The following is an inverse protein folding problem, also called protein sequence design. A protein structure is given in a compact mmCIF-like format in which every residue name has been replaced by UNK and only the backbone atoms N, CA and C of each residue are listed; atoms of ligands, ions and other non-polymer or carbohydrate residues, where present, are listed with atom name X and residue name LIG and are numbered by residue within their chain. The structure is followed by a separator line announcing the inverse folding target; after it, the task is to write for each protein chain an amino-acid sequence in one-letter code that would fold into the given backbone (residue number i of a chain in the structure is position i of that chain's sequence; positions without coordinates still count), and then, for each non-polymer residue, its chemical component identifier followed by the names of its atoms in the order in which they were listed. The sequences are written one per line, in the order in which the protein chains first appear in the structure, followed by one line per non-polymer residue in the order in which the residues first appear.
data_IF_879936970888
#
_entry.id   IF_879936970888
#
_cell.length_a   1.000
_cell.length_b   1.000
_cell.length_c   1.000
_cell.angle_alpha   90.00
_cell.angle_beta   90.00
_cell.angle_gamma   90.00
#
_symmetry.space_group_name_H-M   'P 1'
#
loop_
_entity.id
_entity.type
_entity.pdbx_description
1 polymer ?
#
# COMPACT_ATOMS: atom_id res chain seq x y z
N UNK A 1 -30.25 0.82 6.66
CA UNK A 1 -30.43 0.46 5.32
C UNK A 1 -30.16 -1.36 5.02
N UNK A 2 -30.89 -2.11 4.94
CA UNK A 2 -30.75 -3.40 5.19
C UNK A 2 -30.13 -3.77 3.84
N UNK A 3 -28.72 -4.25 3.88
CA UNK A 3 -27.87 -4.49 2.91
C UNK A 3 -28.04 -5.54 2.15
N UNK A 4 -29.16 -6.17 2.80
CA UNK A 4 -29.40 -7.59 1.50
C UNK A 4 -30.05 -7.38 0.29
N UNK A 5 -30.57 -6.30 -0.14
CA UNK A 5 -31.21 -6.20 -1.15
C UNK A 5 -30.66 -5.29 -2.44
N UNK A 6 -29.21 -4.52 -1.95
CA UNK A 6 -29.30 -3.65 -3.43
C UNK A 6 -28.28 -4.29 -3.93
N UNK A 7 -28.73 -4.46 -5.34
CA UNK A 7 -27.62 -5.23 -6.79
C UNK A 7 -27.24 -3.86 -7.32
N UNK A 8 -25.66 -4.26 -7.42
CA UNK A 8 -24.62 -3.29 -8.68
C UNK A 8 -25.54 -3.23 -10.26
N UNK A 9 -25.65 -1.50 -9.82
CA UNK A 9 -25.44 -1.34 -11.19
C UNK A 9 -24.32 -1.23 -12.58
N UNK A 10 -24.50 -1.73 -13.22
CA UNK A 10 -22.87 -1.33 -13.86
C UNK A 10 -23.23 0.00 -14.60
N UNK A 11 -22.24 0.76 -14.82
CA UNK A 11 -22.50 2.36 -15.50
C UNK A 11 -21.07 2.11 -16.67
N UNK A 12 -21.86 2.26 -17.72
CA UNK A 12 -20.93 2.01 -18.98
C UNK A 12 -20.58 3.49 -19.72
N UNK A 13 -19.84 4.03 -19.80
CA UNK A 13 -19.33 5.48 -20.18
C UNK A 13 -20.52 5.75 -21.37
N UNK A 14 -20.67 7.11 -22.07
CA UNK A 14 -22.00 7.08 -23.05
C UNK A 14 -23.11 6.66 -22.77
N UNK A 15 -23.48 5.31 -21.91
CA UNK A 15 -24.49 5.02 -21.70
C UNK A 15 -25.97 5.82 -21.26
N UNK A 16 -26.98 6.51 -21.37
CA UNK A 16 -28.01 7.30 -20.88
C UNK A 16 -28.45 5.93 -19.81
N UNK A 17 -28.68 6.70 -18.34
CA UNK A 17 -29.20 6.43 -17.13
C UNK A 17 -30.35 7.57 -16.81
N UNK A 18 -31.55 6.57 -16.44
CA UNK A 18 -32.70 7.61 -15.78
C UNK A 18 -32.56 7.50 -13.84
N UNK A 19 -32.44 8.83 -13.59
CA UNK A 19 -32.32 8.53 -12.00
C UNK A 19 -34.38 9.31 -11.64
N UNK A 20 -34.83 8.68 -10.37
CA UNK A 20 -35.83 9.20 -10.30
C UNK A 20 -35.93 9.44 -8.56
N UNK A 21 -36.25 10.75 -8.51
CA UNK A 21 -36.05 11.32 -7.01
C UNK A 21 -37.76 11.22 -6.40
N UNK A 22 -38.16 11.51 -5.39
CA UNK A 22 -39.07 10.63 -4.90
C UNK A 22 -38.80 11.68 -3.09
N UNK A 23 -39.99 11.72 -3.04
CA UNK A 23 -40.22 12.34 -1.08
C UNK A 23 -40.31 11.09 -0.47
N UNK A 24 -40.89 10.20 -1.11
CA UNK A 24 -41.44 9.06 -0.46
C UNK A 24 -41.29 7.76 -0.79
N UNK A 25 -40.83 6.73 -0.62
CA UNK A 25 -41.80 5.46 -1.02
C UNK A 25 -42.76 5.33 -1.93
N UNK A 26 -43.81 5.64 -1.99
CA UNK A 26 -45.30 5.91 -2.85
C UNK A 26 -44.55 6.39 -4.03
N UNK A 27 -45.49 5.21 -5.11
CA UNK A 27 -45.57 6.28 -6.74
C UNK A 27 -45.76 7.28 -6.84
N UNK A 28 -46.63 7.54 -6.49
CA UNK A 28 -47.02 8.70 -6.71
C UNK A 28 -46.37 10.17 -5.86
N UNK A 29 -45.38 9.93 -5.03
CA UNK A 29 -44.87 11.22 -4.01
C UNK A 29 -44.18 12.15 -5.08
N UNK A 30 -44.24 13.02 -4.43
CA UNK A 30 -43.74 14.51 -5.19
C UNK A 30 -42.23 13.98 -5.30
N UNK A 31 -41.33 15.33 -6.11
CA UNK A 31 -39.73 14.66 -5.92
C UNK A 31 -39.36 15.40 -4.58
N UNK A 32 -39.79 17.29 -4.40
CA UNK A 32 -39.49 17.89 -2.97
C UNK A 32 -40.69 18.74 -3.08
N UNK A 33 -40.79 19.59 -2.23
CA UNK A 33 -41.39 20.98 -1.81
C UNK A 33 -41.17 21.81 -2.86
N UNK A 34 -42.19 22.35 -3.62
CA UNK A 34 -41.92 24.07 -4.16
C UNK A 34 -41.34 24.83 -3.74
N UNK A 35 -41.26 24.81 -2.32
CA UNK A 35 -40.68 25.78 -1.49
C UNK A 35 -38.82 26.10 -1.80
N UNK A 36 -38.37 24.30 -1.92
CA UNK A 36 -36.85 24.39 -2.09
C UNK A 36 -36.84 24.25 -3.08
N UNK A 37 -35.71 25.19 -3.83
CA UNK A 37 -35.15 26.21 -4.98
C UNK A 37 -33.87 25.75 -5.05
N UNK A 38 -32.85 25.22 -5.76
CA UNK A 38 -31.86 25.07 -5.90
C UNK A 38 -30.65 23.93 -7.08
N UNK A 39 -29.34 23.86 -6.90
CA UNK A 39 -28.67 23.38 -7.87
C UNK A 39 -29.25 21.74 -7.95
N UNK A 40 -29.15 21.01 -8.82
CA UNK A 40 -28.94 19.34 -8.60
C UNK A 40 -27.45 19.19 -8.92
N UNK A 41 -26.69 18.26 -8.32
CA UNK A 41 -25.60 17.87 -8.38
C UNK A 41 -25.53 16.25 -8.06
N UNK A 42 -25.19 15.37 -9.29
CA UNK A 42 -24.86 13.96 -9.10
C UNK A 42 -23.15 13.50 -9.41
N UNK A 43 -22.63 12.87 -7.89
CA UNK A 43 -21.29 12.74 -8.05
C UNK A 43 -21.32 10.87 -7.68
N UNK A 44 -20.19 10.17 -8.67
CA UNK A 44 -19.90 9.34 -8.53
C UNK A 44 -18.79 8.87 -7.65
N UNK A 45 -18.49 7.89 -6.83
CA UNK A 45 -17.16 7.58 -6.13
C UNK A 45 -17.67 6.01 -6.58
N UNK A 46 -16.32 5.18 -6.46
CA UNK A 46 -15.43 3.90 -6.43
C UNK A 46 -16.22 2.84 -6.32
N UNK A 47 -16.62 1.94 -5.74
CA UNK A 47 -17.57 1.31 -5.15
C UNK A 47 -16.89 0.70 -3.69
N UNK A 48 -15.06 0.41 -4.19
CA UNK A 48 -14.30 0.47 -2.90
C UNK A 48 -13.96 0.79 -1.95
N UNK A 49 -14.18 2.37 -2.36
CA UNK A 49 -13.91 3.44 -1.13
C UNK A 49 -15.78 3.60 -0.02
N UNK A 50 -16.64 3.26 -0.80
CA UNK A 50 -18.06 3.08 0.07
C UNK A 50 -18.21 4.20 0.33
N UNK A 51 -17.82 5.15 -0.86
CA UNK A 51 -18.09 6.50 -0.56
C UNK A 51 -17.10 7.14 0.60
N UNK A 52 -16.23 6.71 1.07
CA UNK A 52 -15.75 7.55 2.32
C UNK A 52 -14.17 8.15 1.40
N UNK A 53 -14.17 9.65 2.44
CA UNK A 53 -13.10 10.70 1.77
C UNK A 53 -13.17 10.98 0.61
N UNK A 54 -12.06 11.70 0.03
CA UNK A 54 -11.98 13.08 -1.36
C UNK A 54 -11.95 11.97 -2.62
N UNK A 55 -12.88 11.30 -2.62
CA UNK A 55 -13.08 9.93 -3.98
C UNK A 55 -14.27 10.31 -4.79
N UNK A 56 -14.94 10.99 -4.52
CA UNK A 56 -16.17 11.64 -5.09
C UNK A 56 -15.78 12.69 -6.10
N UNK A 57 -16.41 12.30 -7.57
CA UNK A 57 -16.39 13.19 -8.93
C UNK A 57 -17.67 13.23 -9.19
N UNK A 58 -17.79 14.40 -9.47
CA UNK A 58 -19.34 15.31 -10.27
C UNK A 58 -19.35 15.56 -11.51
N UNK A 59 -20.43 14.23 -11.72
CA UNK A 59 -20.85 13.70 -13.28
C UNK A 59 -22.16 14.44 -13.77
N UNK A 60 -22.64 15.47 -13.04
CA UNK A 60 -24.01 16.05 -13.50
C UNK A 60 -24.22 17.27 -12.77
N UNK A 61 -24.03 18.64 -12.95
CA UNK A 61 -24.49 20.22 -12.21
C UNK A 61 -25.36 20.45 -13.41
N UNK A 62 -26.34 21.00 -12.63
CA UNK A 62 -27.59 22.19 -13.04
C UNK A 62 -27.71 22.60 -12.29
N UNK A 63 -27.81 24.26 -11.91
CA UNK A 63 -28.03 25.13 -11.29
C UNK A 63 -29.02 26.29 -11.79
N UNK A 64 -29.17 27.10 -11.66
CA UNK A 64 -30.19 28.46 -12.39
C UNK A 64 -30.26 28.30 -13.78
N UNK A 65 -31.67 28.18 -14.09
CA UNK A 65 -31.64 28.50 -15.87
C UNK A 65 -32.25 30.11 -16.16
N UNK A 66 -31.57 30.59 -16.79
CA UNK A 66 -31.75 32.17 -16.24
C UNK A 66 -32.66 32.40 -18.00
N UNK A 67 -32.78 31.62 -18.73
CA UNK A 67 -33.60 31.66 -20.09
C UNK A 67 -34.99 31.19 -19.53
N UNK A 68 -35.20 29.73 -18.72
CA UNK A 68 -36.45 29.45 -18.11
C UNK A 68 -37.13 30.13 -16.65
N UNK A 69 -35.45 31.04 -16.01
CA UNK A 69 -36.24 31.67 -14.79
C UNK A 69 -36.84 30.92 -13.85
N UNK A 70 -36.23 29.74 -14.03
CA UNK A 70 -36.08 28.26 -12.74
C UNK A 70 -35.07 27.56 -12.19
N UNK A 71 -34.93 27.36 -10.89
CA UNK A 71 -33.90 26.57 -10.38
C UNK A 71 -34.22 25.26 -11.28
N UNK A 72 -32.83 24.26 -11.52
CA UNK A 72 -33.24 23.27 -11.70
C UNK A 72 -33.99 21.95 -10.58
N UNK A 73 -34.30 22.04 -9.70
CA UNK A 73 -35.52 21.56 -8.94
C UNK A 73 -36.54 21.88 -9.51
N UNK A 74 -37.05 23.11 -10.17
CA UNK A 74 -38.17 23.36 -10.31
C UNK A 74 -38.20 22.79 -11.76
N UNK A 75 -37.44 22.82 -12.33
CA UNK A 75 -37.56 21.80 -14.26
C UNK A 75 -37.93 20.64 -13.20
N UNK A 76 -37.02 19.60 -12.79
CA UNK A 76 -37.40 18.25 -12.14
C UNK A 76 -39.30 17.95 -11.47
N UNK A 77 -39.55 19.33 -11.19
CA UNK A 77 -40.62 19.61 -10.21
C UNK A 77 -41.56 18.96 -11.89
N UNK A 78 -41.65 19.21 -12.63
CA UNK A 78 -42.10 19.25 -14.13
C UNK A 78 -42.27 18.06 -14.36
N UNK A 79 -40.75 17.21 -14.31
CA UNK A 79 -40.74 15.86 -14.93
C UNK A 79 -41.27 14.80 -13.51
N UNK A 80 -41.84 15.37 -12.45
CA UNK A 80 -41.94 14.67 -11.35
C UNK A 80 -40.88 13.68 -10.64
N UNK A 81 -39.55 14.84 -10.67
CA UNK A 81 -38.54 14.21 -10.60
C UNK A 81 -37.57 12.95 -11.00
N UNK A 82 -38.31 13.21 -12.64
CA UNK A 82 -37.44 11.91 -13.33
C UNK A 82 -36.58 12.51 -14.02
N UNK A 83 -34.97 12.17 -14.04
CA UNK A 83 -33.68 12.92 -14.81
C UNK A 83 -33.00 11.46 -16.16
N UNK A 84 -32.55 11.94 -16.87
CA UNK A 84 -32.31 11.15 -17.44
C UNK A 84 -30.79 12.26 -17.95
N UNK A 85 -29.72 11.30 -17.99
CA UNK A 85 -28.53 11.46 -18.55
C UNK A 85 -27.54 11.08 -18.48
N UNK A 86 -26.76 11.33 -19.29
CA UNK A 86 -25.32 10.40 -20.01
C UNK A 86 -23.93 10.25 -19.06
N UNK A 87 -23.90 9.33 -18.79
CA UNK A 87 -22.37 8.77 -18.19
C UNK A 87 -21.53 9.66 -19.22
N UNK A 88 -20.73 10.65 -18.79
CA UNK A 88 -19.66 11.39 -19.23
C UNK A 88 -18.87 10.45 -20.39
N UNK A 89 -18.35 10.35 -21.75
CA UNK A 89 -17.41 9.86 -22.35
C UNK A 89 -15.92 9.86 -21.41
N UNK A 90 -15.41 11.08 -20.85
CA UNK A 90 -14.54 11.42 -20.09
C UNK A 90 -14.83 10.84 -18.51
N UNK A 91 -15.81 9.57 -18.08
CA UNK A 91 -15.13 9.53 -16.91
C UNK A 91 -13.82 9.22 -17.17
N UNK A 92 -13.00 9.36 -15.87
CA UNK A 92 -11.28 8.94 -16.01
C UNK A 92 -11.75 7.13 -15.76
N UNK A 93 -11.29 6.63 -16.30
CA UNK A 93 -10.66 4.78 -16.11
C UNK A 93 -9.99 5.32 -15.11
N UNK A 94 -10.14 5.21 -13.91
CA UNK A 94 -9.73 5.19 -12.62
C UNK A 94 -8.65 4.27 -12.56
N UNK A 95 -8.17 4.25 -13.12
CA UNK A 95 -6.95 2.66 -13.28
C UNK A 95 -6.41 3.00 -11.83
N UNK A 96 -7.13 2.21 -11.02
CA UNK A 96 -6.34 2.33 -9.20
C UNK A 96 -5.00 1.90 -9.38
N UNK A 97 -4.11 1.36 -9.98
CA UNK A 97 -3.36 0.56 -9.71
C UNK A 97 -1.83 0.99 -10.38
N UNK A 98 -0.94 0.38 -9.64
CA UNK A 98 1.11 0.90 -10.38
C UNK A 98 1.98 -0.68 -10.70
N UNK A 99 2.43 -0.04 -11.16
CA UNK A 99 3.21 -1.24 -11.77
C UNK A 99 4.41 0.08 -11.78
N UNK A 100 5.81 -0.96 -11.61
CA UNK A 100 7.55 -0.65 -11.87
C UNK A 100 7.55 -0.22 -13.41
N UNK A 101 7.75 1.45 -13.57
CA UNK A 101 7.97 2.01 -15.03
C UNK A 101 9.38 2.06 -15.38
N UNK A 102 10.05 2.53 -14.75
CA UNK A 102 12.02 2.40 -14.86
C UNK A 102 12.67 2.78 -13.48
N UNK A 103 13.83 2.69 -14.28
CA UNK A 103 14.61 3.48 -12.78
C UNK A 103 15.56 4.68 -13.51
N UNK A 104 15.47 5.20 -12.31
CA UNK A 104 15.90 6.90 -12.31
C UNK A 104 17.54 6.24 -11.33
N UNK A 105 18.69 6.75 -12.30
CA UNK A 105 19.99 6.59 -11.90
C UNK A 105 20.54 7.87 -11.75
N UNK A 106 20.91 8.54 -10.92
CA UNK A 106 22.01 9.48 -10.59
C UNK A 106 21.20 10.65 -11.52
N UNK A 107 19.92 10.98 -11.21
CA UNK A 107 19.14 11.31 -11.78
C UNK A 107 18.60 11.33 -13.32
N UNK A 108 18.90 10.43 -14.20
CA UNK A 108 18.56 10.16 -15.25
C UNK A 108 17.22 8.83 -15.11
N UNK A 109 16.70 9.78 -16.21
CA UNK A 109 15.64 8.19 -16.39
C UNK A 109 16.35 7.15 -17.50
N UNK A 110 15.57 6.27 -17.20
CA UNK A 110 15.70 4.97 -18.09
C UNK A 110 14.81 4.61 -19.38
N UNK A 111 15.02 4.23 -20.18
CA UNK A 111 14.06 3.74 -20.99
C UNK A 111 12.71 2.70 -20.16
N UNK A 112 11.44 3.09 -21.02
CA UNK A 112 10.43 1.84 -19.49
C UNK A 112 10.33 0.70 -20.18
N UNK A 113 10.64 -0.35 -18.92
CA UNK A 113 10.45 -1.65 -18.76
C UNK A 113 12.10 -2.07 -19.08
N UNK A 114 13.33 -1.54 -19.54
CA UNK A 114 14.37 -2.00 -20.43
C UNK A 114 14.77 -2.16 -18.98
N UNK A 115 15.25 -2.57 -18.31
CA UNK A 115 15.61 -3.64 -16.98
C UNK A 115 14.74 -4.31 -16.02
N UNK A 116 13.15 -4.55 -16.82
CA UNK A 116 12.51 -5.04 -15.51
C UNK A 116 11.65 -6.22 -16.87
N UNK A 117 11.14 -7.38 -15.94
CA UNK A 117 11.33 -8.60 -16.38
C UNK A 117 9.52 -8.25 -17.54
N UNK A 118 9.64 -8.98 -18.52
CA UNK A 118 8.41 -8.38 -19.83
C UNK A 118 7.05 -7.91 -18.99
N UNK A 119 5.99 -7.15 -18.63
CA UNK A 119 4.87 -6.96 -18.82
C UNK A 119 3.93 -7.52 -19.18
N UNK A 120 2.87 -8.62 -18.94
CA UNK A 120 1.72 -8.89 -19.60
C UNK A 120 1.00 -7.67 -19.58
N UNK A 121 0.98 -7.20 -21.04
CA UNK A 121 0.10 -6.01 -21.26
C UNK A 121 -1.40 -5.87 -20.99
N UNK A 122 -1.64 -6.82 -20.84
CA UNK A 122 -3.11 -6.37 -20.78
C UNK A 122 -3.74 -6.22 -19.05
N UNK A 123 -2.68 -6.79 -18.71
CA UNK A 123 -2.80 -7.18 -17.16
C UNK A 123 -1.55 -6.22 -16.28
N UNK A 124 -0.65 -5.10 -17.21
CA UNK A 124 0.14 -4.71 -16.29
C UNK A 124 0.74 -3.71 -15.35
N UNK A 125 -0.37 -3.38 -14.58
CA UNK A 125 -1.41 -2.91 -13.39
C UNK A 125 -2.17 -3.58 -12.46
N UNK A 126 -2.27 -4.52 -12.98
CA UNK A 126 -3.51 -5.33 -12.45
C UNK A 126 -3.39 -5.91 -11.07
N UNK A 127 -3.80 -5.89 -10.16
CA UNK A 127 -3.08 -6.72 -8.82
C UNK A 127 -3.06 -7.81 -8.41
N UNK A 128 -1.98 -8.56 -8.31
CA UNK A 128 -2.71 -10.10 -7.76
C UNK A 128 -3.13 -9.88 -6.58
N UNK A 129 -4.26 -11.10 -6.11
CA UNK A 129 -4.75 -11.07 -5.13
C UNK A 129 -4.25 -12.14 -4.21
N UNK A 130 -4.37 -13.35 -4.38
CA UNK A 130 -4.17 -14.68 -4.35
C UNK A 130 -2.44 -14.67 -3.64
N UNK A 131 -2.10 -14.43 -1.79
CA UNK A 131 -0.65 -14.72 -1.62
C UNK A 131 -0.06 -15.84 -2.15
N UNK A 132 -0.75 -16.93 -2.95
CA UNK A 132 -0.23 -18.40 -2.87
C UNK A 132 -0.15 -18.86 -4.76
N UNK A 133 -0.66 -17.50 -5.06
CA UNK A 133 -0.41 -17.71 -7.10
C UNK A 133 1.14 -17.25 -7.01
N UNK A 134 1.57 -17.98 -7.86
CA UNK A 134 2.87 -17.95 -8.95
C UNK A 134 3.04 -16.03 -9.44
N UNK A 135 2.13 -15.91 -9.59
CA UNK A 135 2.49 -14.37 -10.39
C UNK A 135 2.52 -13.21 -9.03
N UNK A 136 2.33 -13.41 -7.83
CA UNK A 136 3.17 -13.05 -6.94
C UNK A 136 4.86 -12.59 -6.58
N UNK A 137 5.07 -13.84 -7.04
CA UNK A 137 6.81 -13.55 -7.67
C UNK A 137 7.40 -12.30 -8.48
N UNK A 138 6.44 -11.75 -9.91
CA UNK A 138 7.22 -11.22 -10.82
C UNK A 138 5.78 -10.65 -11.65
N UNK A 139 4.68 -11.24 -11.02
CA UNK A 139 3.87 -11.02 -11.97
C UNK A 139 3.56 -11.01 -13.64
N UNK A 140 4.52 -12.42 -14.45
CA UNK A 140 4.75 -12.35 -15.39
C UNK A 140 5.07 -13.46 -15.73
N UNK A 141 4.79 -13.88 -16.70
CA UNK A 141 5.17 -15.64 -17.58
C UNK A 141 6.22 -15.57 -18.11
N UNK A 142 7.31 -14.51 -18.47
CA UNK A 142 8.21 -14.08 -19.07
C UNK A 142 9.36 -14.22 -18.32
N UNK A 143 9.70 -15.26 -17.83
CA UNK A 143 10.93 -15.48 -16.48
C UNK A 143 12.28 -15.60 -17.34
N UNK A 144 12.16 -15.61 -18.65
CA UNK A 144 13.48 -16.35 -19.14
C UNK A 144 14.52 -14.59 -19.27
N UNK A 145 15.92 -15.28 -18.40
CA UNK A 145 16.73 -13.63 -17.76
C UNK A 145 17.15 -13.08 -19.37
N UNK A 146 17.55 -14.25 -20.64
CA UNK A 146 17.35 -13.41 -21.55
C UNK A 146 16.75 -12.36 -22.36
N UNK A 147 15.47 -11.91 -22.08
CA UNK A 147 14.13 -11.33 -22.33
C UNK A 147 14.49 -10.04 -21.91
N UNK A 148 15.38 -9.69 -20.44
CA UNK A 148 16.04 -8.54 -19.85
C UNK A 148 17.38 -8.22 -19.69
N UNK A 149 17.47 -6.90 -19.57
CA UNK A 149 19.21 -6.38 -19.75
C UNK A 149 18.85 -6.45 -18.31
N UNK A 150 20.66 -6.59 -17.75
CA UNK A 150 21.13 -6.54 -16.18
C UNK A 150 21.59 -4.94 -16.35
N UNK A 151 20.93 -3.77 -15.22
CA UNK A 151 21.22 -2.76 -15.01
C UNK A 151 22.84 -2.84 -13.83
N UNK A 152 23.58 -2.49 -14.42
CA UNK A 152 24.82 -2.61 -13.53
C UNK A 152 24.50 -1.44 -12.02
N UNK A 153 24.58 -1.94 -10.80
CA UNK A 153 24.03 -1.27 -9.80
C UNK A 153 25.75 -1.19 -8.78
N UNK A 154 26.16 -0.10 -8.13
CA UNK A 154 26.94 -0.40 -6.97
C UNK A 154 26.61 -0.22 -5.69
N UNK A 155 26.82 -0.97 -5.18
CA UNK A 155 26.36 -1.30 -3.18
C UNK A 155 26.83 -0.25 -2.92
N UNK A 156 25.45 0.48 -1.66
CA UNK A 156 25.71 1.65 -0.86
C UNK A 156 25.96 2.90 -1.42
N UNK A 157 25.38 3.13 -3.07
CA UNK A 157 25.01 4.40 -3.39
C UNK A 157 23.29 3.95 -3.41
N UNK A 158 22.70 5.29 -3.59
CA UNK A 158 21.12 5.67 -3.71
C UNK A 158 20.78 5.33 -5.17
N UNK A 159 19.73 4.42 -5.04
CA UNK A 159 19.26 4.58 -6.84
C UNK A 159 17.75 4.55 -6.94
N UNK A 160 16.78 5.52 -7.93
CA UNK A 160 15.58 5.54 -7.92
C UNK A 160 14.90 4.38 -8.75
N UNK A 161 13.59 3.89 -8.52
CA UNK A 161 12.72 3.41 -9.24
C UNK A 161 11.39 4.79 -9.21
N UNK A 162 10.61 4.40 -10.24
CA UNK A 162 9.73 5.10 -10.94
C UNK A 162 8.60 4.38 -11.04
N UNK A 163 7.36 4.38 -10.93
CA UNK A 163 5.88 3.52 -10.75
C UNK A 163 5.09 4.47 -11.27
N UNK A 164 4.28 3.69 -12.20
CA UNK A 164 2.85 4.58 -12.99
C UNK A 164 1.87 4.13 -12.76
N UNK A 165 1.04 4.95 -12.60
CA UNK A 165 -0.68 4.43 -12.93
C UNK A 165 -0.50 3.50 -14.28
N UNK A 166 -0.35 4.17 -15.25
CA UNK A 166 -0.37 4.12 -17.12
C UNK A 166 1.08 3.75 -17.93
N UNK A 167 0.36 4.44 -18.88
CA UNK A 167 1.51 4.18 -20.33
C UNK A 167 1.68 5.24 -20.52
N UNK A 168 1.35 6.38 -20.24
CA UNK A 168 1.39 7.92 -20.41
C UNK A 168 1.89 8.71 -19.33
N UNK A 169 3.28 9.41 -19.64
CA UNK A 169 4.12 10.34 -18.43
C UNK A 169 2.99 11.14 -17.71
N UNK A 170 2.73 10.45 -17.30
CA UNK A 170 1.40 11.10 -16.25
C UNK A 170 2.18 11.26 -15.13
N UNK A 171 2.25 11.88 -14.23
CA UNK A 171 2.87 12.23 -12.62
C UNK A 171 1.72 11.11 -11.83
N UNK A 172 1.03 10.44 -12.19
CA UNK A 172 0.23 9.43 -11.52
C UNK A 172 0.48 8.43 -10.87
N UNK A 173 1.00 7.69 -9.72
CA UNK A 173 1.47 6.66 -9.26
C UNK A 173 0.70 5.84 -9.13
N UNK A 174 -0.77 5.73 -8.66
CA UNK A 174 -1.56 5.03 -7.76
C UNK A 174 -2.42 5.39 -7.31
N UNK A 175 -3.88 5.04 -7.00
CA UNK A 175 -5.00 6.37 -6.70
C UNK A 175 -4.92 6.43 -4.96
N UNK A 176 -5.56 7.07 -4.58
CA UNK A 176 -4.93 7.44 -3.23
C UNK A 176 -5.31 6.48 -1.93
N UNK A 177 -6.39 6.18 -2.36
CA UNK A 177 -7.19 4.95 -1.95
C UNK A 177 -6.58 3.74 -1.32
N UNK A 178 -5.54 3.61 -2.38
CA UNK A 178 -4.55 2.83 -2.20
C UNK A 178 -3.85 2.95 -1.02
N UNK A 179 -3.70 2.97 -0.03
CA UNK A 179 -2.77 2.97 1.37
C UNK A 179 -2.02 1.96 1.48
N UNK A 180 -0.86 1.82 1.56
CA UNK A 180 -0.12 0.81 2.22
C UNK A 180 1.21 0.63 2.04
N UNK A 181 1.88 -0.29 2.24
CA UNK A 181 3.58 -0.56 2.41
C UNK A 181 3.86 -0.56 0.74
N UNK A 182 5.43 -0.35 0.58
CA UNK A 182 6.50 -0.46 -0.15
C UNK A 182 7.75 -1.14 0.56
N UNK A 183 7.95 -2.25 -0.37
CA UNK A 183 9.35 -3.32 0.19
C UNK A 183 9.78 -4.07 -1.58
N UNK A 184 11.35 -3.95 -0.86
CA UNK A 184 11.95 -4.48 -2.16
C UNK A 184 12.66 -5.73 -1.51
N UNK A 185 12.65 -6.79 -2.45
CA UNK A 185 13.78 -8.02 -2.06
C UNK A 185 14.91 -8.26 -3.11
N UNK A 186 15.45 -9.28 -3.37
CA UNK A 186 16.59 -9.44 -3.98
C UNK A 186 16.35 -10.68 -3.93
N UNK A 187 16.87 -11.68 -4.90
CA UNK A 187 17.25 -13.27 -4.91
C UNK A 187 18.09 -13.19 -6.02
N UNK A 188 18.95 -14.01 -6.12
CA UNK A 188 20.21 -14.94 -6.96
C UNK A 188 19.56 -14.94 -8.60
N UNK A 189 20.22 -13.96 -9.86
CA UNK A 189 19.30 -14.04 -10.99
C UNK A 189 19.12 -15.70 -11.35
N UNK A 190 20.17 -16.27 -10.89
CA UNK A 190 19.95 -17.96 -11.67
C UNK A 190 19.38 -18.96 -10.62
N UNK A 191 18.34 -18.53 -9.79
CA UNK A 191 17.37 -19.19 -9.40
C UNK A 191 16.23 -18.89 -10.02
N UNK A 192 16.43 -18.23 -11.35
CA UNK A 192 14.60 -17.40 -11.36
C UNK A 192 14.21 -17.14 -10.41
N UNK A 193 14.02 -16.79 -8.88
CA UNK A 193 13.35 -16.66 -8.13
C UNK A 193 12.25 -17.47 -7.32
N UNK A 194 12.82 -19.10 -8.18
CA UNK A 194 12.11 -20.17 -7.09
C UNK A 194 13.17 -20.88 -6.07
N UNK A 195 12.21 -21.20 -4.94
CA UNK A 195 12.43 -21.89 -3.54
C UNK A 195 12.96 -20.36 -2.80
N UNK A 196 13.59 -21.06 -1.82
CA UNK A 196 13.72 -19.72 -0.50
C UNK A 196 14.85 -18.89 -0.65
N UNK A 197 14.29 -18.04 -1.92
CA UNK A 197 15.94 -17.22 -2.05
C UNK A 197 15.55 -15.84 -1.73
N UNK A 198 14.42 -15.38 -1.65
CA UNK A 198 14.09 -13.71 -1.51
C UNK A 198 14.31 -13.30 -0.40
N UNK A 199 15.28 -12.44 0.16
CA UNK A 199 15.37 -11.44 1.25
C UNK A 199 15.16 -9.98 1.01
N UNK A 200 14.76 -9.77 2.25
CA UNK A 200 14.06 -8.32 2.26
C UNK A 200 15.22 -7.29 2.26
N UNK A 201 15.31 -6.40 1.43
CA UNK A 201 16.42 -4.89 1.74
C UNK A 201 15.84 -4.22 1.90
N UNK A 202 14.09 -3.73 1.75
CA UNK A 202 13.92 -2.42 2.13
C UNK A 202 12.66 -2.83 2.77
N UNK A 203 12.05 -1.72 3.32
CA UNK A 203 10.51 -2.09 3.78
C UNK A 203 10.27 0.01 4.70
N UNK A 204 9.21 0.31 3.76
CA UNK A 204 8.11 1.10 4.38
C UNK A 204 7.10 0.78 4.77
N UNK A 205 6.07 1.27 5.87
CA UNK A 205 4.68 0.80 6.01
C UNK A 205 4.13 2.10 6.48
N UNK A 206 3.02 1.99 7.29
CA UNK A 206 2.67 3.34 7.82
C UNK A 206 3.70 4.06 8.85
N UNK A 207 3.48 5.38 9.05
CA UNK A 207 4.30 6.76 9.26
C UNK A 207 3.71 7.12 10.69
N UNK A 208 3.85 6.59 11.64
CA UNK A 208 2.67 7.48 13.25
C UNK A 208 2.92 8.70 13.22
N UNK A 209 4.00 9.57 12.91
CA UNK A 209 4.01 10.72 12.93
C UNK A 209 3.93 11.51 12.27
N UNK A 210 3.55 11.13 10.73
CA UNK A 210 2.72 11.72 9.73
C UNK A 210 1.67 11.11 9.24
N UNK A 211 1.05 10.39 10.12
CA UNK A 211 0.05 9.35 10.05
C UNK A 211 -0.43 8.94 8.48
N UNK A 212 0.65 8.74 7.57
CA UNK A 212 0.90 8.36 6.09
C UNK A 212 1.05 7.32 6.20
N UNK A 213 0.38 6.21 5.43
CA UNK A 213 1.05 4.65 4.46
C UNK A 213 2.29 5.71 3.40
N UNK A 214 3.27 4.40 3.50
CA UNK A 214 3.84 5.10 2.34
C UNK A 214 3.63 4.91 1.07
N UNK A 215 2.46 4.28 0.32
CA UNK A 215 1.79 4.71 -0.78
C UNK A 215 1.69 6.28 -0.90
N UNK A 216 1.05 6.49 0.03
CA UNK A 216 0.21 8.61 -0.04
C UNK A 216 1.89 9.12 0.53
N UNK A 217 2.97 9.23 0.94
CA UNK A 217 4.46 9.39 0.94
C UNK A 217 5.11 9.34 -0.48
N UNK A 218 4.88 8.30 -1.44
CA UNK A 218 5.15 8.50 -2.43
C UNK A 218 4.40 9.10 -3.49
N UNK A 219 3.49 9.24 -3.37
CA UNK A 219 2.52 10.36 -4.25
C UNK A 219 2.93 11.76 -4.06
N UNK A 220 3.73 12.22 -3.45
CA UNK A 220 4.10 13.32 -3.22
C UNK A 220 5.64 13.60 -4.28
N UNK A 221 5.72 12.41 -4.26
CA UNK A 221 7.50 12.08 -5.21
C UNK A 221 6.48 11.81 -6.51
N UNK A 222 5.32 11.32 -6.70
CA UNK A 222 5.31 11.54 -7.66
C UNK A 222 5.42 9.78 -8.71
N UNK A 223 5.85 8.72 -7.41
CA UNK A 223 5.98 7.31 -8.03
C UNK A 223 7.19 7.41 -7.93
N UNK A 224 8.26 7.88 -7.69
CA UNK A 224 9.58 8.23 -7.48
C UNK A 224 10.26 7.69 -6.28
N UNK A 225 11.08 6.47 -5.71
CA UNK A 225 11.15 5.89 -4.70
C UNK A 225 12.53 6.00 -4.72
N UNK A 226 13.01 6.35 -3.78
CA UNK A 226 14.61 5.97 -3.50
C UNK A 226 15.59 4.85 -2.55
N UNK A 227 16.31 4.10 -2.62
CA UNK A 227 16.54 3.16 -1.45
C UNK A 227 18.06 3.00 -2.07
N UNK A 228 19.08 2.27 -0.71
CA UNK A 228 20.00 1.81 -1.01
C UNK A 228 20.48 0.15 -1.07
N UNK A 229 21.28 -0.34 -1.72
CA UNK A 229 21.59 -1.65 -1.66
C UNK A 229 22.82 -2.04 -0.20
N UNK A 230 22.80 -2.66 0.75
CA UNK A 230 23.69 -2.43 1.79
C UNK A 230 25.04 -3.32 1.20
N UNK A 231 25.65 -2.47 1.33
CA UNK A 231 27.74 -2.62 0.68
C UNK A 231 27.76 -4.50 1.40
N UNK A 232 27.26 -4.87 2.01
CA UNK A 232 27.68 -6.09 2.74
C UNK A 232 26.89 -7.23 2.12
N UNK A 233 26.23 -6.73 1.08
CA UNK A 233 25.46 -7.88 0.46
C UNK A 233 26.62 -8.09 -0.89
N UNK A 234 26.96 -9.45 -1.32
CA UNK A 234 27.46 -10.20 -2.35
C UNK A 234 27.67 -9.02 -3.61
N UNK A 235 28.34 -9.10 -4.10
CA UNK A 235 28.22 -8.87 -6.04
C UNK A 235 27.68 -9.95 -6.66
N UNK A 236 27.04 -9.98 -7.89
CA UNK A 236 26.45 -10.53 -8.41
C UNK A 236 25.28 -10.21 -9.58
N UNK A 237 24.66 -11.23 -9.95
CA UNK A 237 23.65 -10.71 -11.08
C UNK A 237 22.00 -11.32 -9.75
N UNK A 238 21.20 -10.37 -9.71
CA UNK A 238 20.13 -10.52 -9.00
C UNK A 238 18.93 -10.37 -9.56
N UNK A 239 17.68 -11.11 -9.71
CA UNK A 239 16.47 -10.36 -9.44
C UNK A 239 16.25 -9.57 -7.96
N UNK A 240 15.43 -8.23 -8.60
CA UNK A 240 14.96 -7.46 -7.74
C UNK A 240 13.90 -7.46 -7.80
N UNK A 241 12.93 -7.80 -6.66
CA UNK A 241 11.69 -7.63 -6.91
C UNK A 241 11.29 -6.22 -5.81
N UNK A 242 10.31 -5.70 -6.37
CA UNK A 242 9.73 -4.25 -5.52
C UNK A 242 7.94 -4.65 -5.96
N UNK A 243 7.44 -4.57 -4.83
CA UNK A 243 6.09 -4.85 -3.75
C UNK A 243 5.64 -3.55 -3.48
N UNK A 244 4.16 -3.18 -3.98
CA UNK A 244 3.53 -2.41 -3.15
C UNK A 244 2.31 -3.42 -2.82
N UNK A 245 1.39 -2.98 -1.42
CA UNK A 245 0.19 -3.18 -0.73
C UNK A 245 -0.83 -2.75 -0.65
N UNK A 246 -1.44 -2.49 -1.43
CA UNK A 246 -2.79 -1.84 -1.12
C UNK A 246 -4.09 -2.31 -0.37
N UNK A 247 -4.34 -2.14 1.05
CA UNK A 247 -5.22 -2.32 2.08
C UNK A 247 -6.70 -1.58 1.32
N UNK A 248 -7.07 -1.02 0.94
CA UNK A 248 -8.39 -0.80 0.86
C UNK A 248 -9.14 -1.45 0.75
N UNK A 249 -9.12 -2.44 0.34
CA UNK A 249 -10.68 -3.92 0.42
C UNK A 249 -9.64 -5.18 1.36
N UNK A 250 -9.00 -5.11 2.32
CA UNK A 250 -7.82 -5.42 3.36
C UNK A 250 -8.95 -6.07 4.62
N UNK A 251 -9.84 -5.27 4.86
CA UNK A 251 -10.69 -5.41 6.08
C UNK A 251 -11.59 -6.97 5.82
N UNK A 252 -11.25 -7.32 4.87
CA UNK A 252 -12.09 -9.30 4.86
C UNK A 252 -10.78 -9.70 3.99
N UNK A 253 -10.91 -11.14 4.20
CA UNK A 253 -9.86 -12.21 4.01
C UNK A 253 -10.33 -12.44 2.01
N UNK A 254 -8.92 -12.67 1.36
CA UNK A 254 -9.14 -13.12 0.19
C UNK A 254 -9.43 -14.69 -0.07
N UNK A 255 -10.46 -15.16 -0.69
CA UNK A 255 -11.25 -16.48 -0.78
C UNK A 255 -11.32 -16.45 -2.37
N UNK A 256 -10.92 -17.62 -3.31
CA UNK A 256 -11.31 -17.94 -4.47
C UNK A 256 -13.21 -17.45 -4.84
N UNK A 257 -13.41 -17.56 -3.75
CA UNK A 257 -15.44 -16.96 -4.08
C UNK A 257 -15.56 -15.56 -3.42
N UNK A 258 -14.47 -14.94 -3.19
CA UNK A 258 -14.35 -13.07 -2.63
C UNK A 258 -13.36 -12.36 -3.40
N UNK A 259 -13.38 -12.48 -4.35
CA UNK A 259 -12.43 -11.98 -5.40
C UNK A 259 -11.81 -11.04 -5.26
N UNK A 260 -12.89 -9.61 -4.87
CA UNK A 260 -12.95 -8.39 -4.19
C UNK A 260 -12.21 -7.76 -2.86
N UNK A 261 -12.43 -8.99 -1.94
CA UNK A 261 -12.08 -8.65 -1.05
C UNK A 261 -10.53 -9.45 -1.05
N UNK A 262 -9.76 -8.83 0.25
CA UNK A 262 -8.41 -8.74 0.39
C UNK A 262 -7.24 -7.57 -0.25
N UNK A 263 -6.30 -8.02 0.75
CA UNK A 263 -4.89 -6.90 -0.29
C UNK A 263 -4.73 -7.23 -1.25
N UNK A 264 -4.49 -6.33 -2.21
CA UNK A 264 -4.21 -6.14 -3.10
C UNK A 264 -2.54 -6.17 -3.40
N UNK A 265 -1.82 -6.72 -4.27
CA UNK A 265 -0.23 -6.57 -4.29
C UNK A 265 0.16 -6.11 -6.03
N UNK A 266 1.13 -5.45 -5.75
CA UNK A 266 1.53 -5.11 -7.38
C UNK A 266 2.98 -5.15 -7.42
N UNK A 267 3.46 -6.70 -7.62
CA UNK A 267 4.88 -7.18 -7.61
C UNK A 267 5.47 -6.49 -8.90
N UNK A 268 6.44 -6.55 -9.12
CA UNK A 268 7.60 -6.35 -10.35
C UNK A 268 8.92 -6.92 -10.05
N UNK A 269 9.61 -7.56 -11.31
CA UNK A 269 10.93 -8.18 -11.27
C UNK A 269 12.17 -7.41 -12.34
N UNK A 270 12.69 -6.95 -11.65
CA UNK A 270 14.24 -6.15 -12.38
C UNK A 270 15.16 -7.30 -12.29
N UNK A 271 16.36 -6.62 -13.18
CA UNK A 271 17.44 -7.59 -13.06
C UNK A 271 18.79 -6.41 -13.30
N UNK A 272 19.14 -6.91 -12.33
CA UNK A 272 20.70 -5.97 -11.87
C UNK A 272 21.91 -7.05 -11.59
N UNK A 273 23.26 -6.60 -11.96
CA UNK A 273 24.27 -6.65 -11.98
C UNK A 273 24.85 -5.60 -10.96
N UNK A 274 24.95 -6.48 -9.38
CA UNK A 274 25.42 -5.75 -8.62
C UNK A 274 26.85 -5.41 -8.49
N UNK A 275 27.70 -4.81 -8.26
CA UNK A 275 29.28 -4.15 -7.65
C UNK A 275 29.11 -3.86 -6.23
N UNK A 276 29.86 -5.46 -6.06
CA UNK A 276 29.96 -5.51 -4.51
C UNK A 276 30.94 -6.43 -4.01
N UNK A 277 31.58 -5.84 -2.95
CA UNK A 277 32.82 -6.68 -2.19
C UNK A 277 32.08 -7.29 -0.97
N UNK A 278 31.04 -7.34 -0.45
CA UNK A 278 29.96 -7.89 0.30
C UNK A 278 30.32 -9.23 0.51
N UNK A 279 29.75 -10.15 1.74
CA UNK A 279 29.91 -11.36 1.87
C UNK A 279 29.17 -12.06 2.88
N UNK A 280 28.07 -11.04 3.24
CA UNK A 280 26.74 -11.73 3.60
C UNK A 280 25.85 -12.65 2.91
N UNK A 281 25.76 -13.64 4.08
CA UNK A 281 24.40 -14.49 3.59
C UNK A 281 22.96 -14.09 4.43
N UNK A 282 22.18 -13.83 3.21
CA UNK A 282 21.09 -13.58 4.07
C UNK A 282 20.30 -14.29 3.82
N UNK A 283 19.48 -14.54 4.75
CA UNK A 283 18.42 -15.56 4.62
C UNK A 283 17.66 -15.63 3.91
N UNK A 284 17.00 -16.62 2.62
CA UNK A 284 16.03 -16.78 1.94
C UNK A 284 14.82 -17.36 2.13
N UNK A 285 13.59 -17.12 1.80
CA UNK A 285 12.47 -17.07 1.22
C UNK A 285 11.43 -17.55 0.56
N UNK A 286 10.43 -18.26 0.40
CA UNK A 286 9.59 -18.58 -0.78
C UNK A 286 8.60 -17.28 -1.46
N UNK A 287 8.69 -17.43 -2.99
CA UNK A 287 7.66 -16.70 -3.19
C UNK A 287 6.97 -17.23 -4.54
N UNK A 288 5.70 -17.94 -4.50
CA UNK A 288 4.64 -17.41 -3.04
C UNK A 288 5.57 -17.96 -1.80
N UNK A 289 4.23 -17.55 -0.62
CA UNK A 289 4.50 -18.79 0.37
C UNK A 289 4.95 -17.69 1.82
N UNK A 290 5.62 -16.51 1.67
CA UNK A 290 5.79 -15.45 2.56
C UNK A 290 4.72 -14.79 3.27
N UNK A 291 3.59 -15.12 2.77
CA UNK A 291 2.46 -14.02 3.00
C UNK A 291 1.17 -15.75 3.23
N UNK A 292 0.41 -14.54 4.65
CA UNK A 292 -0.85 -15.60 4.53
C UNK A 292 -2.12 -14.64 4.32
N UNK A 293 -2.90 -14.77 3.99
CA UNK A 293 -4.21 -14.02 4.01
C UNK A 293 -4.80 -13.52 5.54
N UNK A 294 -3.88 -14.25 6.77
CA UNK A 294 -4.29 -13.67 8.04
C UNK A 294 -3.14 -13.15 8.18
N UNK A 295 -2.27 -12.78 7.97
CA UNK A 295 -1.31 -12.10 8.18
C UNK A 295 -1.66 -10.89 8.67
N UNK A 296 -0.85 -9.83 9.99
CA UNK A 296 -1.57 -9.18 10.24
C UNK A 296 -1.44 -7.65 9.80
N UNK A 297 -0.19 -7.75 8.69
CA UNK A 297 -0.42 -6.63 7.44
C UNK A 297 -1.18 -7.17 6.35
N UNK A 298 -1.71 -8.42 6.39
CA UNK A 298 -2.35 -8.77 4.55
C UNK A 298 -3.85 -8.79 4.88
N UNK A 299 -4.60 -8.80 6.08
CA UNK A 299 -5.90 -8.89 6.81
C UNK A 299 -5.55 -7.34 8.48
N UNK A 300 -6.18 -6.11 7.35
CA UNK A 300 -5.90 -5.13 8.15
C UNK A 300 -7.14 -4.31 7.89
N UNK A 301 -7.90 -3.54 8.30
CA UNK A 301 -8.76 -2.88 8.51
C UNK A 301 -8.32 -1.11 8.47
N UNK A 302 -8.12 -0.74 7.54
CA UNK A 302 -7.81 0.81 6.58
C UNK A 302 -8.64 1.79 6.97
N UNK A 303 -9.64 1.01 7.36
CA UNK A 303 -11.17 2.25 7.76
C UNK A 303 -11.07 2.61 9.19
N UNK A 304 -10.43 1.37 10.59
CA UNK A 304 -10.93 1.52 11.77
C UNK A 304 -9.44 2.49 11.86
N UNK A 305 -9.86 2.54 13.40
CA UNK A 305 -8.48 3.46 14.05
C UNK A 305 -7.30 2.53 14.56
N UNK A 306 -6.47 2.75 14.09
CA UNK A 306 -4.99 2.12 13.85
C UNK A 306 -3.94 3.62 14.38
N UNK A 307 -2.87 3.04 15.27
CA UNK A 307 -1.94 3.65 15.23
C UNK A 307 -0.50 3.10 15.29
N UNK A 308 -0.96 2.04 14.70
CA UNK A 308 0.74 1.05 13.78
C UNK A 308 -0.13 0.35 12.73
N UNK A 309 1.53 0.14 12.15
CA UNK A 309 0.95 -1.47 11.31
C UNK A 309 2.34 -2.01 10.86
N UNK A 310 2.02 -3.56 10.76
CA UNK A 310 3.17 -4.34 10.36
C UNK A 310 3.12 -5.20 9.47
N UNK A 311 4.03 -4.55 8.51
CA UNK A 311 5.01 -4.71 7.58
C UNK A 311 4.72 -6.27 7.18
N UNK A 312 3.93 -7.10 6.38
CA UNK A 312 4.09 -8.68 6.21
C UNK A 312 5.32 -9.00 5.36
N UNK A 313 5.65 -10.41 5.85
CA UNK A 313 6.89 -11.24 5.25
C UNK A 313 7.61 -11.20 5.94
N UNK A 314 8.83 -11.68 5.50
CA UNK A 314 9.85 -11.53 6.06
C UNK A 314 10.70 -10.74 7.01
N UNK A 315 11.33 -10.81 7.80
CA UNK A 315 11.90 -9.31 8.30
C UNK A 315 12.70 -8.74 7.60
N UNK A 316 13.51 -7.58 7.60
CA UNK A 316 14.24 -6.78 6.59
C UNK A 316 15.37 -7.42 7.35
N UNK A 317 16.67 -7.62 6.02
CA UNK A 317 17.86 -7.91 6.00
C UNK A 317 18.79 -7.22 6.88
N UNK A 318 19.58 -7.33 8.21
CA UNK A 318 20.34 -6.86 9.05
C UNK A 318 21.30 -7.94 9.04
N UNK A 319 22.57 -7.39 9.18
CA UNK A 319 23.79 -7.52 9.44
C UNK A 319 24.24 -8.67 11.04
N UNK A 320 22.91 -7.96 11.75
CA UNK A 320 23.05 -8.50 12.82
C UNK A 320 22.22 -9.90 13.03
N UNK A 321 21.56 -9.94 12.39
CA UNK A 321 20.14 -11.40 12.27
C UNK A 321 21.05 -12.54 11.26
N UNK A 322 22.31 -11.74 10.87
CA UNK A 322 23.01 -12.91 10.04
C UNK A 322 23.86 -14.03 10.51
N UNK A 323 24.02 -14.21 11.95
CA UNK A 323 24.29 -15.16 12.67
C UNK A 323 23.51 -16.28 12.91
N UNK A 324 23.50 -17.55 12.68
CA UNK A 324 22.43 -18.64 12.99
C UNK A 324 21.96 -18.81 14.21
N UNK A 325 21.04 -19.29 14.43
CA UNK A 325 20.16 -19.30 15.65
C UNK A 325 21.37 -20.03 16.75
N UNK A 326 22.27 -20.21 17.79
CA UNK A 326 22.58 -21.45 18.64
C UNK A 326 21.22 -22.13 18.90
N UNK A 327 21.19 -23.63 18.59
CA UNK A 327 20.28 -24.67 19.05
C UNK A 327 20.16 -24.31 20.26
N UNK A 328 18.75 -23.78 20.46
CA UNK A 328 18.19 -24.16 22.15
C UNK A 328 17.60 -25.74 21.90
N UNK A 329 18.99 -26.78 22.76
CA UNK A 329 18.78 -28.17 23.06
C UNK A 329 17.75 -27.75 24.40
N UNK A 330 16.86 -28.58 24.31
CA UNK A 330 15.76 -28.63 25.42
C UNK A 330 16.51 -28.84 26.83
N UNK A 331 16.06 -28.04 27.45
CA UNK A 331 15.82 -28.57 29.22
C UNK A 331 15.38 -29.64 29.48
N UNK A 332 15.85 -30.91 30.35
CA UNK A 332 15.52 -31.72 31.03
C UNK A 332 15.97 -31.47 32.49
N UNK A 333 15.21 -31.76 33.77
CA UNK A 333 15.79 -30.72 35.39
C UNK A 333 16.01 -32.58 36.14
N UNK A 334 17.19 -31.98 36.35
CA UNK A 334 17.52 -33.18 37.61
C UNK A 334 19.38 -33.85 37.65
N UNK A 335 20.32 -33.56 38.49
CA UNK A 335 19.61 -33.41 40.12
C UNK A 335 20.80 -32.66 40.88
N UNK A 336 20.88 -32.12 41.95
CA UNK A 336 22.18 -31.28 42.72
C UNK A 336 23.02 -32.13 42.70
N UNK A 337 23.99 -31.09 43.32
CA UNK A 337 25.09 -30.98 44.32
C UNK A 337 25.36 -29.88 44.74
N UNK A 338 25.54 -29.27 46.33
CA UNK A 338 26.07 -28.17 46.58
C UNK A 338 27.55 -27.54 46.11
N UNK A 339 27.58 -26.77 46.55
CA UNK A 339 29.55 -26.26 46.21
C UNK A 339 30.33 -25.71 47.58
N UNK A 340 31.26 -25.97 47.78
CA UNK A 340 32.11 -26.20 48.62
C UNK A 340 33.12 -24.62 48.28
N UNK A 341 33.70 -23.97 49.76
CA UNK A 341 33.31 -22.80 49.79
C UNK A 341 34.89 -22.03 48.86
N UNK A 342 35.78 -20.77 48.88
CA UNK A 342 37.15 -20.63 48.46
C UNK A 342 37.16 -19.37 48.06
N UNK A 343 37.04 -18.72 49.08
CA UNK A 343 37.67 -17.23 49.69
C UNK A 343 38.57 -16.02 48.40
N UNK A 344 37.29 -15.01 48.29
CA UNK A 344 38.00 -13.70 47.96
C UNK A 344 37.95 -12.60 48.62
N UNK A 345 38.92 -11.56 49.31
CA UNK A 345 38.41 -10.85 50.15
C UNK A 345 38.10 -9.19 49.18
N UNK A 346 37.73 -7.90 50.05
CA UNK A 346 36.38 -7.79 50.11
C UNK A 346 36.90 -6.35 49.49
N UNK A 347 35.93 -5.66 48.72
CA UNK A 347 35.41 -4.46 48.11
C UNK A 347 34.64 -3.69 49.25
N UNK A 348 35.45 -2.14 49.37
CA UNK A 348 35.14 -1.07 50.12
C UNK A 348 33.83 -0.47 50.03
N UNK A 349 32.84 -0.17 50.82
CA UNK A 349 31.83 0.77 49.95
C UNK A 349 31.54 1.80 49.89
N UNK A 350 30.63 2.26 48.71
CA UNK A 350 30.24 3.31 48.57
C UNK A 350 28.79 3.85 49.40
N UNK A 351 28.07 5.09 49.64
CA UNK A 351 26.96 4.99 50.17
C UNK A 351 25.84 5.23 49.38
N UNK A 352 24.93 4.97 49.99
CA UNK A 352 23.80 5.62 48.92
C UNK A 352 22.89 7.00 48.60
N UNK A 353 22.78 7.49 47.11
CA UNK A 353 21.89 9.08 47.24
C UNK A 353 20.62 8.79 48.01
N UNK A 354 19.96 9.49 48.67
CA UNK A 354 18.77 9.45 48.82
C UNK A 354 17.52 10.43 48.16
N UNK A 355 16.48 10.62 47.24
CA UNK A 355 15.74 11.41 46.40
C UNK A 355 15.36 12.60 46.97
N UNK A 356 15.22 13.90 46.37
CA UNK A 356 14.82 15.09 46.53
C UNK A 356 13.15 15.30 46.52
N UNK A 357 13.00 16.09 47.58
CA UNK A 357 11.40 16.16 48.12
C UNK A 357 11.34 17.83 47.79
N UNK A 358 10.56 18.22 46.34
CA UNK A 358 10.21 19.57 46.71
C UNK A 358 8.92 20.16 47.65
N UNK A 359 9.86 21.00 48.12
CA UNK A 359 9.15 22.25 49.04
C UNK A 359 8.68 23.46 48.59
N UNK A 360 7.46 24.02 48.49
CA UNK A 360 6.95 25.03 48.16
C UNK A 360 7.35 26.39 48.46
N UNK A 361 7.21 27.70 48.02
CA UNK A 361 7.52 28.62 48.66
C UNK A 361 6.71 29.83 48.14
N UNK A 362 5.68 30.46 48.78
CA UNK A 362 5.09 31.31 48.29
C UNK A 362 5.60 32.72 48.41
N UNK A 363 5.49 33.51 47.46
CA UNK A 363 5.41 35.05 47.70
C UNK A 363 3.94 35.76 46.75
N UNK A 364 3.85 36.37 47.52
CA UNK A 364 2.72 37.76 47.18
C UNK A 364 3.21 38.68 46.18
N UNK A 365 2.60 39.41 45.33
CA UNK A 365 2.99 40.40 45.11
C UNK A 365 1.70 41.43 44.75
N UNK A 366 2.13 42.90 44.75
CA UNK A 366 0.24 43.30 45.41
C UNK A 366 0.45 44.31 44.18
N UNK A 367 -1.49 44.02 43.88
CA UNK A 367 -1.39 45.61 43.24
C UNK A 367 -0.89 47.22 43.36
N UNK A 368 -0.95 47.67 42.30
CA UNK A 368 -1.34 49.33 42.27
C UNK A 368 -1.74 48.86 40.71
#
# INVERSE_FOLDING_TARGET
MDAKATKNLTLTAGVKFGILFRENAKEQSRFIEEAHKGPVMIYLAPLASNGEGDVWFKIFEKGYDTKAKKFYTEVLQDTRGAMDFTIPEDIPAVSAHTYLFRFNIDGKDTERGEYIRPYRESTVNSPVKDPMDKDLRCRTDKMDAKLTKNLTLTAGVKFGLEFHEGDEDTTRFIEPAHRGPGMIYLAPLESNGEGPVWFKIFEKGYDPATKLFYTQILMKSKGKMEFTIPEDIPGGDYLMRTEFIALHTADKEYTAKSKNDGAEFFPNCAQIKLISKGTAKPKGHEIPGIYTTKDPGILFNLWDKYDSYVIPGPPLYSKELGVNPVSQEGGNPGDGETPEEGTNPPKKPTKPKKPCVRKNKKKRRHYK
#
